data_IF_740345240380
#
_entry.id   IF_740345240380
#
_cell.length_a   1.000
_cell.length_b   1.000
_cell.length_c   1.000
_cell.angle_alpha   90.00
_cell.angle_beta   90.00
_cell.angle_gamma   90.00
#
_symmetry.space_group_name_H-M   'P 1'
#
loop_
_entity.id
_entity.type
_entity.pdbx_description
1 polymer ?
#
# COMPACT_ATOMS: atom_id res chain seq x y z
N UNK A 1 10.89 35.42 -9.49
CA UNK A 1 10.74 35.16 -10.69
C UNK A 1 11.97 33.96 -9.92
N UNK A 2 12.81 35.14 -9.96
CA UNK A 2 14.30 34.37 -9.56
C UNK A 2 14.15 33.49 -7.97
N UNK A 3 13.01 33.55 -7.36
CA UNK A 3 13.00 32.58 -6.00
C UNK A 3 12.69 31.21 -6.37
N UNK A 4 11.63 31.50 -7.72
CA UNK A 4 10.99 29.80 -7.65
C UNK A 4 12.02 29.16 -8.55
N UNK A 5 12.66 30.08 -9.15
CA UNK A 5 13.67 29.33 -10.28
C UNK A 5 14.88 29.05 -9.25
N UNK A 6 15.38 29.61 -8.07
CA UNK A 6 15.91 29.31 -7.46
C UNK A 6 15.79 27.91 -5.87
N UNK A 7 13.84 27.66 -6.53
CA UNK A 7 13.69 26.29 -5.39
C UNK A 7 13.30 26.84 -4.25
N UNK A 8 13.12 28.36 -3.88
CA UNK A 8 12.38 28.68 -2.52
C UNK A 8 11.30 28.47 -2.37
N UNK A 9 10.64 28.53 -1.51
CA UNK A 9 9.05 28.75 -1.01
C UNK A 9 8.44 29.63 -1.15
N UNK A 10 6.65 29.10 -2.13
CA UNK A 10 5.75 29.89 -3.24
C UNK A 10 4.58 28.97 -2.50
N UNK A 11 3.93 30.22 -2.59
CA UNK A 11 2.46 29.73 -2.55
C UNK A 11 1.66 28.50 -3.77
N UNK A 12 0.94 27.75 -3.54
CA UNK A 12 0.57 26.69 -4.59
C UNK A 12 -0.26 27.12 -5.69
N UNK A 13 -0.79 28.58 -5.34
CA UNK A 13 -1.56 29.21 -5.98
C UNK A 13 -0.68 30.21 -6.72
N UNK A 14 0.02 30.27 -6.61
CA UNK A 14 1.26 31.14 -7.76
C UNK A 14 1.62 29.97 -8.60
N UNK A 15 2.19 29.00 -8.21
CA UNK A 15 3.20 27.88 -9.05
C UNK A 15 2.05 27.43 -10.22
N UNK A 16 0.01 27.20 -9.50
CA UNK A 16 -0.66 26.74 -10.38
C UNK A 16 -0.70 27.41 -11.70
N UNK A 17 -0.69 29.29 -11.19
CA UNK A 17 -1.03 30.39 -12.37
C UNK A 17 0.11 30.38 -13.19
N UNK A 18 1.56 30.10 -12.88
CA UNK A 18 2.35 29.62 -13.68
C UNK A 18 2.52 28.74 -14.82
N UNK A 19 1.84 27.53 -14.33
CA UNK A 19 2.18 26.70 -14.89
C UNK A 19 1.12 26.99 -15.71
N UNK A 20 -0.19 27.61 -15.59
CA UNK A 20 -1.29 28.02 -16.38
C UNK A 20 -0.53 28.51 -17.87
N UNK A 21 0.08 29.72 -17.29
CA UNK A 21 0.57 30.68 -18.44
C UNK A 21 1.56 30.34 -19.26
N UNK A 22 2.11 28.98 -18.95
CA UNK A 22 3.03 28.36 -19.61
C UNK A 22 2.25 27.16 -20.18
N UNK A 23 1.20 27.10 -20.45
CA UNK A 23 0.74 25.56 -20.93
C UNK A 23 1.20 24.15 -20.52
N UNK A 24 1.63 24.19 -19.33
CA UNK A 24 2.05 23.12 -18.66
C UNK A 24 1.39 22.53 -18.06
N UNK A 25 -0.22 23.37 -18.06
CA UNK A 25 -0.87 22.81 -16.30
C UNK A 25 -1.20 20.88 -16.69
N UNK A 26 -1.39 20.80 -17.91
CA UNK A 26 -1.61 19.17 -18.18
C UNK A 26 -0.64 18.15 -17.60
N UNK A 27 0.48 18.61 -17.32
CA UNK A 27 1.43 17.71 -17.25
C UNK A 27 1.13 18.07 -15.66
N UNK A 28 0.44 18.30 -14.85
CA UNK A 28 -0.26 17.33 -13.44
C UNK A 28 -0.84 16.34 -13.29
N UNK A 29 -1.65 16.28 -14.60
CA UNK A 29 -1.99 14.59 -14.84
C UNK A 29 -1.10 13.48 -14.45
N UNK A 30 0.31 13.78 -14.94
CA UNK A 30 1.02 13.32 -14.63
C UNK A 30 1.79 12.32 -13.45
N UNK A 31 1.84 13.39 -12.25
CA UNK A 31 1.37 13.05 -11.15
C UNK A 31 1.18 11.61 -10.50
N UNK A 32 -0.66 11.67 -10.83
CA UNK A 32 -1.08 10.71 -10.32
C UNK A 32 -0.83 9.00 -10.99
N UNK A 33 -0.05 8.24 -10.37
CA UNK A 33 0.31 7.04 -10.96
C UNK A 33 -0.76 6.20 -11.36
N UNK A 34 -0.28 5.29 -12.99
CA UNK A 34 -2.09 4.72 -13.50
C UNK A 34 -2.65 3.68 -12.43
N UNK A 35 -3.97 3.54 -12.26
CA UNK A 35 -4.41 2.81 -11.62
C UNK A 35 -4.18 1.31 -11.21
N UNK A 36 -3.31 0.40 -10.92
CA UNK A 36 -2.94 -0.82 -10.48
C UNK A 36 -4.19 -1.86 -10.37
N UNK A 37 -4.40 -3.17 -10.52
CA UNK A 37 -5.15 -3.68 -10.07
C UNK A 37 -5.81 -3.90 -8.88
N UNK A 38 -6.84 -3.74 -8.68
CA UNK A 38 -7.44 -3.67 -6.92
C UNK A 38 -7.01 -5.07 -6.57
N UNK A 39 -6.90 -5.43 -4.54
CA UNK A 39 -6.85 -6.15 -4.15
C UNK A 39 -8.06 -7.30 -4.23
N UNK A 40 -9.69 -7.00 -4.32
CA UNK A 40 -10.85 -7.51 -4.63
C UNK A 40 -9.88 -8.04 -6.52
N UNK A 41 -9.28 -7.65 -6.99
CA UNK A 41 -8.98 -8.29 -8.67
C UNK A 41 -8.18 -9.49 -8.03
N UNK A 42 -7.28 -8.91 -7.75
CA UNK A 42 -6.16 -9.84 -7.30
C UNK A 42 -6.98 -11.27 -6.44
N UNK A 43 -7.78 -11.28 -5.51
CA UNK A 43 -8.11 -12.22 -4.87
C UNK A 43 -9.35 -13.00 -6.12
N UNK A 44 -9.49 -12.29 -6.66
CA UNK A 44 -10.42 -12.96 -7.80
C UNK A 44 -9.63 -13.69 -9.01
N UNK A 45 -8.82 -12.74 -9.25
CA UNK A 45 -7.51 -13.40 -10.41
C UNK A 45 -6.43 -14.69 -9.58
N UNK A 46 -6.19 -14.95 -8.19
CA UNK A 46 -5.87 -15.95 -7.40
C UNK A 46 -6.44 -17.31 -7.52
N UNK A 47 -7.31 -17.58 -8.43
CA UNK A 47 -8.22 -18.97 -8.31
C UNK A 47 -8.74 -19.48 -7.26
N UNK A 48 -9.17 -20.34 -7.16
CA UNK A 48 -9.34 -21.74 -6.24
C UNK A 48 -8.01 -22.26 -5.76
N UNK A 49 -7.65 -21.56 -4.52
CA UNK A 49 -6.60 -22.47 -3.97
C UNK A 49 -7.21 -23.56 -3.15
N UNK A 50 -6.07 -25.24 -2.79
CA UNK A 50 -6.49 -26.05 -2.47
C UNK A 50 -6.40 -25.36 -1.05
N UNK A 51 -7.95 -25.57 -0.22
CA UNK A 51 -7.90 -25.56 1.31
C UNK A 51 -7.40 -26.76 2.06
N UNK A 52 -6.63 -27.09 2.18
CA UNK A 52 -6.17 -28.68 2.97
C UNK A 52 -7.08 -28.53 4.20
N UNK A 53 -8.53 -29.76 4.10
CA UNK A 53 -8.84 -29.91 5.78
C UNK A 53 -7.96 -31.08 6.24
N UNK A 54 -6.82 -30.74 6.99
CA UNK A 54 -6.47 -31.79 8.00
C UNK A 54 -7.02 -32.29 8.59
N UNK A 55 -7.80 -33.21 9.09
CA UNK A 55 -8.43 -34.13 9.97
C UNK A 55 -7.95 -33.65 11.48
N UNK A 56 -8.49 -33.16 12.34
CA UNK A 56 -7.56 -33.42 13.64
C UNK A 56 -7.07 -34.46 13.80
N UNK A 57 -5.88 -34.09 14.22
CA UNK A 57 -5.63 -35.56 15.05
C UNK A 57 -5.68 -35.70 16.06
N UNK A 58 -5.77 -36.76 16.83
CA UNK A 58 -6.09 -37.11 18.12
C UNK A 58 -4.49 -36.71 18.59
N UNK A 59 -4.49 -35.82 19.88
CA UNK A 59 -3.30 -36.06 20.68
C UNK A 59 -3.37 -37.12 21.11
N UNK A 60 -1.95 -38.04 20.75
CA UNK A 60 -1.72 -38.83 22.11
C UNK A 60 -1.00 -38.51 23.14
N UNK A 61 -1.41 -38.94 24.30
CA UNK A 61 -1.38 -38.66 25.49
C UNK A 61 -1.36 -37.07 25.91
N UNK A 62 -2.26 -36.90 26.88
CA UNK A 62 -2.22 -36.29 27.65
C UNK A 62 -1.03 -36.39 29.02
N UNK A 63 0.44 -35.62 29.01
CA UNK A 63 0.75 -35.04 30.37
C UNK A 63 0.10 -33.84 30.38
N UNK A 64 -0.34 -33.37 31.34
CA UNK A 64 -0.63 -32.31 32.27
C UNK A 64 0.22 -31.50 32.07
N UNK A 65 0.97 -30.35 30.71
CA UNK A 65 1.62 -29.39 31.18
C UNK A 65 2.15 -28.76 32.59
N UNK A 66 3.19 -28.49 33.06
CA UNK A 66 3.56 -27.98 34.50
C UNK A 66 4.49 -27.57 34.27
N UNK A 67 4.48 -26.11 34.62
CA UNK A 67 5.61 -24.95 34.82
C UNK A 67 6.63 -25.94 35.91
N UNK A 68 7.79 -25.66 35.33
CA UNK A 68 9.04 -25.76 36.38
C UNK A 68 9.51 -25.20 37.73
N UNK A 69 8.36 -24.61 38.23
CA UNK A 69 8.42 -23.97 39.45
C UNK A 69 8.46 -24.96 40.81
N UNK A 70 9.40 -25.92 40.53
CA UNK A 70 9.63 -27.09 41.84
C UNK A 70 11.29 -26.88 42.04
N UNK A 71 11.35 -25.85 42.35
CA UNK A 71 12.83 -26.05 43.38
C UNK A 71 13.30 -24.85 44.13
#
# INVERSE_FOLDING_TARGET
MERIEAGATTQMSTLIRLLRALELLDRLESLVPEAGPRPMDMVRLKGKTRKRASGKRKSTNEEPWHWGDET
#
